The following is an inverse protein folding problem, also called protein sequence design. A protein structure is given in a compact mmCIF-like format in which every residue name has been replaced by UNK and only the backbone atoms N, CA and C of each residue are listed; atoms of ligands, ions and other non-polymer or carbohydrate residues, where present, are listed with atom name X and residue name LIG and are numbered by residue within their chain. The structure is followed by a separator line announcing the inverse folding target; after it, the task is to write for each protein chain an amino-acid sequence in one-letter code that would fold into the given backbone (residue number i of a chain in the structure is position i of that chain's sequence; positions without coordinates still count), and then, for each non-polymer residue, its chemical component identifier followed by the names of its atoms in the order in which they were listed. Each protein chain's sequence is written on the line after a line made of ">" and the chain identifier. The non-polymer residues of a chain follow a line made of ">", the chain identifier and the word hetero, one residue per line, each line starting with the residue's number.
data_IF_909446008158
#
_entry.id   IF_909446008158
#
_cell.length_a   1.000
_cell.length_b   1.000
_cell.length_c   1.000
_cell.angle_alpha   90.00
_cell.angle_beta   90.00
_cell.angle_gamma   90.00
#
_symmetry.space_group_name_H-M   'P 1'
#
loop_
_entity.id
_entity.type
_entity.pdbx_description
1 polymer ?
#
# COMPACT_ATOMS: atom_id res chain seq x y z
N UNK A 1 25.93 17.88 -30.54
CA UNK A 1 25.58 17.89 -28.77
C UNK A 1 24.47 16.57 -28.79
N UNK A 2 24.41 15.81 -28.00
CA UNK A 2 23.76 14.58 -28.42
C UNK A 2 22.74 14.46 -27.44
N UNK A 3 21.56 15.23 -26.92
CA UNK A 3 20.55 15.04 -26.34
C UNK A 3 19.96 13.54 -25.50
N UNK A 4 20.50 13.07 -24.51
CA UNK A 4 20.02 12.00 -24.28
C UNK A 4 18.57 11.52 -23.82
N UNK A 5 17.64 11.01 -24.48
CA UNK A 5 16.37 11.16 -24.01
C UNK A 5 16.24 9.74 -22.70
N UNK A 6 16.33 10.50 -21.33
CA UNK A 6 15.87 9.38 -20.74
C UNK A 6 14.61 8.47 -20.80
N UNK A 7 14.53 7.54 -21.12
CA UNK A 7 13.29 6.43 -21.11
C UNK A 7 12.90 5.88 -19.73
N UNK A 8 11.99 6.49 -19.03
CA UNK A 8 11.52 6.20 -18.19
C UNK A 8 11.74 4.40 -17.84
N UNK A 9 12.14 3.75 -17.20
CA UNK A 9 12.48 2.52 -16.11
C UNK A 9 10.26 2.13 -16.18
N UNK A 10 10.42 1.11 -17.16
CA UNK A 10 8.96 0.53 -16.50
C UNK A 10 9.70 0.22 -14.68
N UNK A 11 9.15 0.86 -14.39
CA UNK A 11 8.67 0.03 -12.55
C UNK A 11 7.91 -1.12 -12.88
N UNK A 12 8.86 -2.52 -12.35
CA UNK A 12 8.47 -3.54 -12.03
C UNK A 12 7.90 -3.53 -10.93
N UNK A 13 6.46 -3.03 -10.90
CA UNK A 13 5.72 -2.58 -9.62
C UNK A 13 6.13 -4.06 -9.01
N UNK A 14 6.16 -4.19 -7.78
CA UNK A 14 6.97 -4.60 -6.94
C UNK A 14 6.49 -6.59 -6.82
N UNK A 15 6.63 -6.90 -8.27
CA UNK A 15 6.41 -8.40 -8.23
C UNK A 15 7.21 -9.04 -7.27
N UNK A 16 6.98 -9.73 -5.89
CA UNK A 16 7.25 -10.55 -5.43
C UNK A 16 7.90 -11.63 -6.14
N UNK A 17 9.25 -12.64 -5.53
CA UNK A 17 9.73 -12.83 -6.40
C UNK A 17 8.68 -14.41 -6.69
N UNK A 18 9.01 -14.78 -7.89
CA UNK A 18 8.22 -15.81 -8.37
C UNK A 18 8.65 -17.25 -8.10
N UNK A 19 7.35 -17.84 -7.43
CA UNK A 19 7.14 -18.78 -7.15
C UNK A 19 8.09 -19.96 -6.78
N UNK A 20 8.58 -20.02 -8.18
CA UNK A 20 9.36 -21.13 -8.50
C UNK A 20 11.02 -21.35 -7.07
N UNK A 21 11.42 -19.64 -7.17
CA UNK A 21 12.71 -19.25 -7.09
C UNK A 21 12.56 -19.73 -5.70
N UNK A 22 11.61 -19.25 -4.54
CA UNK A 22 11.07 -19.59 -3.36
C UNK A 22 11.25 -21.23 -2.91
N UNK A 23 10.41 -21.71 -3.76
CA UNK A 23 10.29 -23.07 -3.61
C UNK A 23 11.42 -23.83 -3.79
N UNK A 24 12.31 -23.49 -4.73
CA UNK A 24 13.49 -24.18 -5.22
C UNK A 24 14.74 -23.84 -4.03
N UNK A 25 14.67 -22.74 -3.31
CA UNK A 25 15.48 -22.47 -2.34
C UNK A 25 15.44 -23.13 -0.66
N UNK A 26 14.02 -23.22 -0.81
CA UNK A 26 13.30 -24.12 0.63
C UNK A 26 13.68 -25.67 -0.08
N UNK A 27 13.57 -25.93 -1.44
CA UNK A 27 13.57 -27.71 -1.38
C UNK A 27 15.25 -27.78 -1.28
N UNK A 28 15.75 -26.91 -1.70
CA UNK A 28 17.48 -27.00 -1.80
C UNK A 28 18.18 -27.56 -0.60
N UNK A 29 17.49 -26.40 0.57
CA UNK A 29 17.74 -26.48 2.19
C UNK A 29 17.00 -27.65 2.49
N UNK A 30 16.39 -28.16 2.31
CA UNK A 30 15.84 -29.44 3.18
C UNK A 30 16.06 -30.68 2.84
N UNK A 31 16.56 -30.53 1.23
CA UNK A 31 17.39 -31.81 0.50
C UNK A 31 19.14 -31.87 1.57
N UNK A 32 19.52 -30.75 1.32
CA UNK A 32 20.87 -30.59 2.37
C UNK A 32 20.15 -31.06 3.93
N UNK A 33 19.75 -30.49 4.53
CA UNK A 33 19.62 -30.84 5.93
C UNK A 33 19.09 -32.77 5.75
N UNK A 34 18.54 -33.32 5.20
CA UNK A 34 18.52 -34.32 4.78
C UNK A 34 19.72 -35.41 4.78
N UNK A 35 20.60 -35.00 3.59
CA UNK A 35 21.80 -35.10 3.55
C UNK A 35 22.68 -35.47 4.89
N UNK A 36 22.75 -34.33 5.47
CA UNK A 36 23.68 -34.71 6.71
C UNK A 36 22.56 -35.03 7.84
N UNK A 37 21.70 -35.65 8.32
CA UNK A 37 21.39 -36.75 8.81
C UNK A 37 21.32 -38.09 8.36
N UNK A 38 22.09 -38.32 7.26
CA UNK A 38 22.10 -39.37 6.49
C UNK A 38 20.64 -40.43 6.26
N UNK A 39 19.60 -39.22 6.08
CA UNK A 39 18.46 -40.04 5.69
C UNK A 39 18.05 -39.99 4.06
N UNK A 40 17.60 -40.56 3.49
CA UNK A 40 17.04 -40.64 1.95
C UNK A 40 16.38 -39.55 1.48
N UNK A 41 16.67 -39.07 0.21
CA UNK A 41 16.43 -38.29 -0.39
C UNK A 41 14.62 -37.82 -0.09
N UNK A 42 14.60 -36.36 0.29
CA UNK A 42 13.19 -36.65 0.52
C UNK A 42 12.16 -36.16 -1.14
N UNK A 43 11.02 -36.85 -0.64
CA UNK A 43 10.16 -36.96 -2.16
C UNK A 43 9.64 -35.84 -2.14
N UNK A 44 9.37 -35.61 -3.69
CA UNK A 44 8.46 -34.21 -3.74
C UNK A 44 7.29 -33.85 -3.44
N UNK A 45 6.62 -35.22 -3.27
CA UNK A 45 5.40 -35.37 -2.20
C UNK A 45 5.44 -34.76 -0.22
N UNK A 46 6.81 -34.72 0.13
CA UNK A 46 7.16 -34.87 1.19
C UNK A 46 7.50 -33.59 1.70
N UNK A 47 7.86 -32.81 0.54
CA UNK A 47 8.12 -31.26 0.53
C UNK A 47 7.32 -30.81 0.24
N UNK A 48 6.33 -30.55 -0.51
CA UNK A 48 4.96 -29.94 -0.63
C UNK A 48 4.28 -29.95 0.42
N UNK A 49 4.06 -31.71 1.24
CA UNK A 49 3.36 -31.84 2.38
C UNK A 49 3.63 -31.01 3.22
N UNK A 50 5.28 -30.55 3.86
CA UNK A 50 5.85 -30.01 4.91
C UNK A 50 6.53 -28.18 4.66
N UNK A 51 5.80 -27.89 2.84
CA UNK A 51 5.84 -26.82 2.54
C UNK A 51 5.25 -25.54 3.41
N UNK A 52 6.22 -24.36 3.86
CA UNK A 52 5.30 -23.34 4.88
C UNK A 52 3.78 -23.17 4.04
N UNK A 53 3.13 -23.01 4.74
CA UNK A 53 1.59 -22.38 4.42
C UNK A 53 1.47 -21.48 3.45
N UNK A 54 1.34 -21.60 2.40
CA UNK A 54 1.32 -20.40 1.52
C UNK A 54 0.55 -19.11 1.95
N UNK A 55 0.92 -18.36 2.59
CA UNK A 55 0.38 -17.17 3.57
C UNK A 55 0.30 -16.14 2.20
N UNK A 56 -1.27 -16.62 1.16
CA UNK A 56 -1.19 -15.65 0.33
C UNK A 56 -2.74 -14.37 0.63
N UNK A 57 -1.78 -13.73 1.18
CA UNK A 57 -2.17 -12.57 1.52
C UNK A 57 -1.82 -11.99 0.83
N UNK A 58 -2.22 -11.13 -0.27
CA UNK A 58 -2.30 -9.83 -1.40
C UNK A 58 -1.59 -8.69 -0.87
N UNK A 59 -0.22 -8.43 -0.61
CA UNK A 59 -0.07 -7.21 -0.12
C UNK A 59 -0.53 -6.17 -1.15
N UNK A 60 -1.08 -5.96 -1.39
CA UNK A 60 -1.60 -4.94 -2.32
C UNK A 60 -1.56 -3.66 -1.50
N UNK A 61 -1.12 -2.53 -1.59
CA UNK A 61 -1.21 -1.28 -0.58
C UNK A 61 -2.71 -1.10 0.50
N UNK A 62 -3.47 -1.29 -0.34
CA UNK A 62 -5.11 -1.02 -0.14
C UNK A 62 -5.09 -2.06 0.85
N UNK A 63 -4.82 -3.82 1.13
CA UNK A 63 -4.85 -4.56 2.45
C UNK A 63 -4.35 -3.88 3.32
N UNK A 64 -2.46 -3.57 3.31
CA UNK A 64 -2.10 -3.22 4.10
C UNK A 64 -2.28 -2.13 4.86
N UNK A 65 -2.58 -1.19 4.15
CA UNK A 65 -3.13 -0.10 5.06
C UNK A 65 -4.61 0.45 5.35
N UNK A 66 -5.34 -0.57 5.23
CA UNK A 66 -6.49 -0.90 5.68
C UNK A 66 -6.65 -2.02 6.63
N UNK A 67 -5.71 -2.61 7.16
CA UNK A 67 -5.27 -3.71 7.62
C UNK A 67 -5.24 -2.86 9.52
N UNK A 68 -4.58 -1.62 9.06
CA UNK A 68 -4.18 -0.93 9.91
C UNK A 68 -5.32 0.33 9.89
N UNK A 69 -6.24 -0.02 11.21
CA UNK A 69 -6.82 1.30 11.40
C UNK A 69 -6.00 1.71 12.40
N UNK A 70 -6.13 3.45 12.72
CA UNK A 70 -5.27 4.33 13.33
C UNK A 70 -7.17 4.61 14.18
N UNK A 71 -6.76 4.58 15.34
CA UNK A 71 -8.22 4.88 16.60
C UNK A 71 -7.83 6.84 16.32
N UNK A 72 -8.63 7.24 15.94
CA UNK A 72 -8.60 8.33 15.99
C UNK A 72 -8.85 9.09 17.09
N UNK A 73 -8.38 9.93 17.59
CA UNK A 73 -8.47 10.29 19.13
C UNK A 73 -9.96 11.44 19.18
N UNK A 74 -10.33 11.48 20.20
CA UNK A 74 -11.14 12.56 20.08
C UNK A 74 -11.67 13.68 19.70
N UNK A 75 -12.96 14.36 18.62
CA UNK A 75 -12.89 15.22 17.82
C UNK A 75 -12.77 16.66 18.60
N UNK A 76 -11.74 16.99 18.76
CA UNK A 76 -11.25 18.72 19.16
C UNK A 76 -11.80 19.13 17.92
N UNK A 77 -12.21 20.78 19.22
CA UNK A 77 -12.39 22.27 18.36
C UNK A 77 -11.03 22.83 17.62
N UNK A 78 -10.15 22.92 18.65
CA UNK A 78 -8.95 23.23 17.72
C UNK A 78 -9.04 22.70 16.82
N UNK A 79 -7.48 23.86 15.77
CA UNK A 79 -7.14 23.74 14.07
C UNK A 79 -6.29 22.63 13.98
N UNK A 80 -5.44 22.80 15.30
CA UNK A 80 -4.37 21.38 15.17
C UNK A 80 -3.89 21.30 16.78
N UNK A 81 -4.14 19.91 17.36
CA UNK A 81 -4.04 19.43 18.27
C UNK A 81 -3.10 18.12 18.26
N UNK A 82 -1.97 18.16 18.51
CA UNK A 82 -1.14 17.11 18.22
C UNK A 82 -1.03 15.73 19.25
N UNK A 83 -0.93 14.80 19.00
CA UNK A 83 -1.31 14.29 19.90
C UNK A 83 0.19 12.61 20.32
N UNK A 84 0.94 12.50 21.05
CA UNK A 84 2.01 11.56 21.06
C UNK A 84 2.04 10.48 21.57
N UNK A 85 2.52 9.20 21.12
CA UNK A 85 2.50 8.16 21.61
C UNK A 85 3.58 7.45 21.71
N UNK A 86 4.31 6.89 22.67
CA UNK A 86 5.15 5.80 22.62
C UNK A 86 5.04 4.55 22.84
N UNK A 87 5.08 3.74 22.04
CA UNK A 87 5.76 2.26 22.05
C UNK A 87 6.78 1.70 22.30
N UNK A 88 7.32 0.68 23.04
CA UNK A 88 8.49 0.42 23.06
C UNK A 88 8.01 -1.91 22.40
N UNK A 89 8.91 -2.04 21.25
CA UNK A 89 9.09 -3.65 21.23
C UNK A 89 9.75 -4.10 20.96
N UNK A 90 9.95 -5.57 21.27
CA UNK A 90 10.96 -6.24 21.52
C UNK A 90 10.68 -6.84 19.63
N UNK A 91 11.91 -6.98 18.64
CA UNK A 91 12.09 -6.92 17.16
C UNK A 91 11.52 -8.43 17.33
N UNK A 92 10.40 -8.89 16.86
CA UNK A 92 10.07 -10.43 16.80
C UNK A 92 11.02 -11.19 16.09
N UNK A 93 11.80 -10.67 14.84
CA UNK A 93 12.23 -11.15 13.89
C UNK A 93 13.69 -11.37 14.09
N UNK A 94 14.51 -10.74 15.04
CA UNK A 94 16.00 -10.99 15.67
C UNK A 94 15.94 -11.69 16.96
N UNK A 95 16.06 -13.15 16.58
CA UNK A 95 15.94 -13.91 18.00
C UNK A 95 16.84 -14.16 18.52
N UNK A 96 18.47 -13.46 18.00
CA UNK A 96 19.56 -13.26 18.88
C UNK A 96 19.67 -12.03 20.16
N UNK A 97 19.47 -10.97 19.57
CA UNK A 97 19.93 -9.87 20.21
C UNK A 97 18.71 -9.12 20.60
N UNK A 98 17.32 -9.84 20.41
CA UNK A 98 16.27 -8.89 21.09
C UNK A 98 16.55 -7.01 21.30
N UNK A 99 16.59 -6.61 19.67
CA UNK A 99 16.73 -5.13 19.52
C UNK A 99 15.53 -4.83 20.38
N UNK A 100 15.56 -3.57 20.91
CA UNK A 100 14.26 -2.76 21.72
C UNK A 100 14.39 -1.81 20.76
N UNK A 101 13.39 -1.75 19.95
CA UNK A 101 12.93 -0.69 19.36
C UNK A 101 12.02 0.31 20.48
N UNK A 102 11.97 1.54 20.01
CA UNK A 102 11.31 2.37 20.45
C UNK A 102 10.41 3.68 19.38
N UNK A 103 9.28 3.62 19.09
CA UNK A 103 8.43 4.12 18.31
C UNK A 103 7.55 5.48 18.77
N UNK A 104 7.75 6.28 17.88
CA UNK A 104 7.31 7.67 18.23
C UNK A 104 6.02 7.70 17.53
N UNK A 105 4.96 7.56 17.81
CA UNK A 105 3.46 7.97 17.53
C UNK A 105 3.06 9.41 17.10
N UNK A 106 3.05 10.23 16.02
CA UNK A 106 2.73 11.70 16.51
C UNK A 106 0.95 11.46 15.20
N UNK A 107 -0.05 11.90 16.24
CA UNK A 107 -1.07 11.78 15.67
C UNK A 107 -1.67 13.81 15.45
N UNK A 108 -2.15 13.95 14.36
CA UNK A 108 -2.62 15.70 14.00
C UNK A 108 -4.20 15.56 14.05
N UNK A 109 -4.43 15.86 15.00
CA UNK A 109 -5.83 15.94 15.61
C UNK A 109 -6.33 17.49 15.16
N UNK A 110 -7.55 17.71 14.26
CA UNK A 110 -7.76 19.14 13.96
C UNK A 110 -9.33 18.74 14.37
N UNK A 111 -10.13 19.96 14.30
CA UNK A 111 -11.75 20.63 14.10
C UNK A 111 -12.03 20.27 12.62
N UNK A 112 -11.05 20.13 11.93
CA UNK A 112 -11.49 19.68 10.40
C UNK A 112 -11.65 17.85 9.90
N UNK A 113 -10.88 17.28 11.00
CA UNK A 113 -11.31 15.91 10.89
C UNK A 113 -12.91 15.30 10.90
N UNK A 114 -13.22 14.24 10.82
CA UNK A 114 -14.44 13.08 10.58
C UNK A 114 -15.19 14.27 9.76
N UNK A 115 -16.59 14.21 10.68
CA UNK A 115 -17.75 15.37 10.42
C UNK A 115 -16.78 17.29 10.26
N UNK A 116 -16.11 17.21 10.69
CA UNK A 116 -15.87 18.76 11.00
C UNK A 116 -14.98 19.27 9.18
N UNK A 117 -14.95 18.04 8.77
CA UNK A 117 -14.33 18.44 7.15
C UNK A 117 -15.48 18.97 6.49
N UNK A 118 -16.87 18.91 6.85
CA UNK A 118 -17.99 19.20 6.28
C UNK A 118 -18.21 21.18 7.00
N UNK A 119 -18.29 20.73 8.16
CA UNK A 119 -18.77 22.48 9.05
C UNK A 119 -17.71 23.62 8.37
N UNK A 120 -16.38 22.87 8.70
CA UNK A 120 -15.29 24.00 8.79
C UNK A 120 -14.50 23.58 7.52
N UNK A 121 -14.86 24.17 6.46
CA UNK A 121 -14.17 24.14 5.35
C UNK A 121 -13.20 25.61 5.05
N UNK A 122 -12.17 25.36 5.08
CA UNK A 122 -10.67 26.32 4.24
C UNK A 122 -11.13 26.77 3.23
N UNK A 123 -10.87 28.22 2.59
CA UNK A 123 -11.00 28.46 1.09
C UNK A 123 -9.84 27.50 0.21
N UNK A 124 -10.12 26.79 -0.79
CA UNK A 124 -9.35 25.80 -1.41
C UNK A 124 -8.67 26.43 -2.70
N UNK A 125 -7.64 25.94 -3.21
CA UNK A 125 -7.09 26.46 -4.84
C UNK A 125 -7.06 25.58 -5.16
N UNK A 126 -7.67 24.31 -5.76
CA UNK A 126 -7.80 23.23 -6.84
C UNK A 126 -7.27 23.38 -8.18
N UNK A 127 -5.90 22.88 -8.47
CA UNK A 127 -5.55 22.78 -9.76
C UNK A 127 -5.67 21.25 -10.11
N UNK A 128 -6.31 20.94 -11.70
CA UNK A 128 -6.89 19.80 -12.03
C UNK A 128 -5.75 19.68 -13.27
N UNK A 129 -4.92 18.50 -13.41
CA UNK A 129 -4.28 17.91 -14.47
C UNK A 129 -4.49 16.91 -15.27
N UNK A 130 -5.53 17.16 -15.86
CA UNK A 130 -5.93 15.64 -17.03
C UNK A 130 -5.38 15.07 -17.60
N UNK A 131 -4.64 13.55 -18.40
CA UNK A 131 -4.52 13.29 -19.13
C UNK A 131 -5.65 12.77 -19.97
N UNK A 132 -5.01 13.48 -21.00
CA UNK A 132 -5.92 12.94 -22.68
C UNK A 132 -4.87 11.96 -23.77
N UNK A 133 -4.34 11.28 -23.71
CA UNK A 133 -3.43 10.52 -24.05
C UNK A 133 -4.22 9.62 -24.75
N UNK A 134 -3.94 8.35 -25.75
CA UNK A 134 -4.75 7.69 -26.50
C UNK A 134 -5.33 6.72 -25.69
N UNK A 135 -4.47 6.09 -24.64
CA UNK A 135 -4.93 4.84 -24.11
C UNK A 135 -5.94 5.78 -23.06
N UNK A 136 -6.26 6.31 -22.82
CA UNK A 136 -7.96 7.51 -22.37
C UNK A 136 -8.84 6.81 -22.88
N UNK A 137 -8.85 6.94 -24.12
CA UNK A 137 -10.27 6.06 -24.96
C UNK A 137 -10.65 4.91 -25.14
N UNK A 138 -9.27 3.81 -24.12
CA UNK A 138 -10.02 2.45 -23.67
C UNK A 138 -10.86 2.07 -22.68
N UNK A 139 -11.34 1.78 -22.83
CA UNK A 139 -12.54 1.02 -21.08
C UNK A 139 -11.68 1.08 -20.07
N UNK A 140 -12.78 1.50 -19.18
CA UNK A 140 -11.94 1.50 -17.84
C UNK A 140 -12.84 -0.26 -17.28
N UNK A 141 -12.02 -0.46 -16.72
CA UNK A 141 -12.04 -1.94 -15.71
C UNK A 141 -12.71 -1.91 -14.78
N UNK A 142 -13.51 -2.24 -14.90
CA UNK A 142 -14.70 -2.10 -13.40
C UNK A 142 -16.18 -1.09 -13.67
N UNK A 143 -15.89 -0.37 -14.88
CA UNK A 143 -17.05 0.31 -15.27
C UNK A 143 -17.64 -0.32 -16.81
N UNK A 144 -18.84 -1.27 -17.07
CA UNK A 144 -18.93 -1.99 -18.43
C UNK A 144 -19.73 -0.31 -18.85
N UNK A 145 -18.70 -0.34 -20.37
CA UNK A 145 -19.68 0.74 -21.57
C UNK A 145 -18.78 1.78 -21.27
N UNK A 146 -17.85 1.98 -20.39
CA UNK A 146 -17.59 3.70 -20.12
C UNK A 146 -15.80 3.16 -20.56
N UNK A 147 -15.31 4.33 -21.24
CA UNK A 147 -13.92 4.95 -21.09
C UNK A 147 -13.24 5.26 -20.42
N UNK A 148 -12.20 5.64 -19.96
CA UNK A 148 -11.25 5.69 -18.70
C UNK A 148 -11.17 7.10 -18.93
N UNK A 149 -11.35 8.27 -19.35
CA UNK A 149 -11.59 9.40 -19.86
C UNK A 149 -12.94 9.95 -19.22
N UNK A 150 -14.11 9.07 -19.50
CA UNK A 150 -15.66 9.16 -19.49
C UNK A 150 -15.61 8.84 -17.87
N UNK A 151 -15.08 8.22 -17.16
CA UNK A 151 -14.94 7.49 -15.67
C UNK A 151 -14.23 8.60 -15.27
N UNK A 152 -13.22 9.35 -15.75
CA UNK A 152 -12.13 10.80 -15.12
C UNK A 152 -13.17 11.88 -14.93
N UNK A 153 -14.33 12.07 -15.96
CA UNK A 153 -15.31 13.29 -15.70
C UNK A 153 -15.88 13.44 -14.89
N UNK A 154 -16.87 11.84 -14.77
CA UNK A 154 -17.85 11.61 -14.21
C UNK A 154 -16.88 11.74 -12.60
N UNK A 155 -15.88 11.23 -11.84
CA UNK A 155 -15.05 11.56 -11.24
C UNK A 155 -14.66 13.08 -10.70
N UNK A 156 -14.64 14.09 -11.52
CA UNK A 156 -14.94 15.28 -11.55
C UNK A 156 -15.97 16.26 -11.70
N UNK A 157 -16.78 15.75 -12.53
CA UNK A 157 -17.99 16.30 -11.73
C UNK A 157 -18.59 15.84 -10.59
N UNK A 158 -18.40 14.77 -9.83
CA UNK A 158 -18.52 14.63 -8.49
C UNK A 158 -17.53 15.28 -7.12
N UNK A 159 -16.06 15.54 -8.05
CA UNK A 159 -15.64 16.04 -6.81
C UNK A 159 -15.71 17.56 -6.70
N UNK A 160 -16.37 18.68 -7.78
CA UNK A 160 -16.58 19.73 -7.96
C UNK A 160 -17.70 20.35 -6.89
N UNK A 161 -18.31 18.97 -7.35
CA UNK A 161 -19.84 19.32 -6.17
C UNK A 161 -19.53 19.51 -5.15
N UNK A 162 -18.72 19.09 -4.36
CA UNK A 162 -18.19 19.31 -3.31
C UNK A 162 -17.17 20.97 -2.93
N UNK A 163 -16.83 21.26 -4.14
CA UNK A 163 -16.75 23.01 -3.74
C UNK A 163 -17.49 23.65 -3.42
N UNK A 164 -16.77 24.92 -2.67
CA UNK A 164 -17.83 26.17 -2.03
C UNK A 164 -17.82 27.29 -3.23
N UNK A 165 -18.67 28.36 -3.28
CA UNK A 165 -18.63 29.32 -3.62
C UNK A 165 -17.31 29.95 -3.28
N UNK A 166 -16.50 30.03 -2.33
CA UNK A 166 -15.41 30.52 -2.19
C UNK A 166 -13.98 30.08 -2.61
N UNK A 167 -14.11 28.93 -2.77
CA UNK A 167 -12.84 27.86 -4.11
C UNK A 167 -12.56 28.51 -4.96
N UNK A 168 -11.57 28.18 -4.96
CA UNK A 168 -10.75 28.57 -6.96
C UNK A 168 -10.10 27.59 -7.26
N UNK A 169 -11.02 27.09 -8.91
CA UNK A 169 -10.56 25.95 -9.05
C UNK A 169 -9.54 26.62 -10.81
#
# INVERSE_FOLDING_TARGET
>A
MARTKQTARKSTGGKAPRKSAVFHTYAARKQAEAKQQGKAEITEAELEATAPVEVTYDVSYESSFYAHHFTAQPTTMDLFLPSFGVATTINPLENENKNIEHWLSVNFNSCLDGPGIRTHHTRLHLVITLDISGSMSDKFEGEPGKTKLQVAQQSLLTLLKQLTPDDAL
#
